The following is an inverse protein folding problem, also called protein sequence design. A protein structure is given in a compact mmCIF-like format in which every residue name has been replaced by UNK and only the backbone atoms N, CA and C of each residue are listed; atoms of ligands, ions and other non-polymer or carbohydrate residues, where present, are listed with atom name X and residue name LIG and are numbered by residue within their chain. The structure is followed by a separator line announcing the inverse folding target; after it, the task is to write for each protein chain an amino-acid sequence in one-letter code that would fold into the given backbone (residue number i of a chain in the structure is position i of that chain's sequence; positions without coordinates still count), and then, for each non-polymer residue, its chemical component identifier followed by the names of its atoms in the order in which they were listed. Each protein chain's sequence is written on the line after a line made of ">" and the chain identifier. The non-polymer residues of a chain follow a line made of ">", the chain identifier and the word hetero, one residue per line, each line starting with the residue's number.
data_IF_719109271392
#
_entry.id   IF_719109271392
#
_cell.length_a   1.000
_cell.length_b   1.000
_cell.length_c   1.000
_cell.angle_alpha   90.00
_cell.angle_beta   90.00
_cell.angle_gamma   90.00
#
_symmetry.space_group_name_H-M   'P 1'
#
loop_
_entity.id
_entity.type
_entity.pdbx_description
1 polymer ?
#
# COMPACT_ATOMS: atom_id res chain seq x y z
N UNK A 1 1.85 20.60 -25.81
CA UNK A 1 1.54 19.92 -24.80
C UNK A 1 2.41 18.52 -24.30
N UNK A 2 1.61 18.05 -25.62
CA UNK A 2 2.62 16.39 -25.67
C UNK A 2 3.56 15.92 -25.92
N UNK A 3 4.74 17.01 -26.40
CA UNK A 3 6.27 17.26 -26.59
C UNK A 3 7.18 17.63 -24.91
N UNK A 4 6.34 18.18 -24.79
CA UNK A 4 6.93 18.75 -22.88
C UNK A 4 6.90 17.17 -21.91
N UNK A 5 5.81 17.15 -21.80
CA UNK A 5 5.53 15.89 -21.08
C UNK A 5 6.08 14.68 -21.68
N UNK A 6 6.37 14.38 -22.90
CA UNK A 6 7.66 13.15 -23.01
C UNK A 6 8.85 13.47 -22.83
N UNK A 7 9.69 14.55 -23.00
CA UNK A 7 10.97 15.09 -22.69
C UNK A 7 11.09 14.84 -21.08
N UNK A 8 9.83 15.04 -20.20
CA UNK A 8 10.21 15.18 -19.06
C UNK A 8 10.26 14.05 -18.44
N UNK A 9 9.54 13.16 -19.50
CA UNK A 9 9.68 11.23 -18.81
C UNK A 9 10.53 11.29 -18.68
N UNK A 10 11.40 11.10 -19.93
CA UNK A 10 12.88 10.90 -20.00
C UNK A 10 13.64 11.47 -19.57
N UNK A 11 13.81 12.64 -18.84
CA UNK A 11 14.68 13.05 -17.87
C UNK A 11 14.29 12.56 -16.54
N UNK A 12 12.93 12.45 -16.17
CA UNK A 12 12.93 11.85 -14.66
C UNK A 12 13.23 10.15 -14.83
N UNK A 13 12.93 9.19 -15.97
CA UNK A 13 13.59 8.26 -15.98
C UNK A 13 15.16 7.75 -16.30
N UNK A 14 15.63 8.91 -16.36
CA UNK A 14 17.23 8.85 -16.89
C UNK A 14 17.48 9.20 -15.02
N UNK A 15 17.03 10.16 -14.58
CA UNK A 15 17.41 10.74 -13.05
C UNK A 15 17.08 9.23 -12.28
N UNK A 16 15.89 8.43 -12.60
CA UNK A 16 15.34 7.46 -11.57
C UNK A 16 16.67 6.53 -11.49
N UNK A 17 16.87 6.25 -12.82
CA UNK A 17 18.42 5.42 -13.13
C UNK A 17 19.38 5.24 -12.45
N UNK A 18 19.42 7.12 -12.78
CA UNK A 18 21.08 7.33 -11.90
C UNK A 18 20.90 7.17 -10.28
N UNK A 19 19.57 7.51 -9.86
CA UNK A 19 19.48 7.66 -8.52
C UNK A 19 19.75 5.98 -7.98
N UNK A 20 18.90 4.89 -8.74
CA UNK A 20 18.99 3.49 -9.01
C UNK A 20 20.53 2.85 -8.49
N UNK A 21 21.39 3.60 -9.81
CA UNK A 21 22.82 3.14 -9.57
C UNK A 21 23.65 3.99 -8.45
N UNK A 22 23.33 5.00 -8.05
CA UNK A 22 24.06 5.30 -6.90
C UNK A 22 23.54 4.72 -5.88
N UNK A 23 22.61 4.60 -5.34
CA UNK A 23 22.14 3.60 -4.84
C UNK A 23 22.83 2.20 -4.37
N UNK A 24 22.79 1.95 -5.54
CA UNK A 24 23.98 0.26 -5.97
C UNK A 24 25.11 0.55 -4.98
N UNK A 25 25.83 1.49 -5.60
CA UNK A 25 27.22 1.53 -5.57
C UNK A 25 27.30 2.21 -3.88
N UNK A 26 26.15 3.14 -3.10
CA UNK A 26 26.27 3.11 -1.28
C UNK A 26 26.04 1.98 -0.82
N UNK A 27 24.71 0.84 -1.35
CA UNK A 27 24.90 -0.23 -0.86
C UNK A 27 26.32 -1.34 -0.61
N UNK A 28 26.55 -1.47 -1.94
CA UNK A 28 28.39 -1.92 -1.78
C UNK A 28 29.00 -1.31 -0.93
N UNK A 29 29.62 0.24 -0.99
CA UNK A 29 30.25 0.90 -0.05
C UNK A 29 30.39 0.50 0.91
N UNK A 30 28.54 0.70 1.69
CA UNK A 30 28.50 0.13 3.07
C UNK A 30 28.55 -1.20 3.40
N UNK A 31 28.54 -2.18 2.45
CA UNK A 31 28.71 -3.54 2.50
C UNK A 31 30.23 -3.69 2.89
N UNK A 32 30.69 -3.08 2.38
CA UNK A 32 32.65 -2.91 2.12
C UNK A 32 32.82 -2.51 3.28
N UNK A 33 32.57 -1.25 3.98
CA UNK A 33 32.65 -0.54 5.07
C UNK A 33 32.48 -1.68 6.45
N UNK A 34 31.73 -2.14 6.28
CA UNK A 34 31.40 -3.55 7.37
C UNK A 34 31.97 -4.39 7.38
N UNK A 35 32.85 -4.87 6.14
CA UNK A 35 33.71 -5.96 6.23
C UNK A 35 35.00 -5.92 6.32
N UNK A 36 35.39 -3.96 6.15
CA UNK A 36 36.70 -3.96 6.78
C UNK A 36 36.93 -4.08 8.00
N UNK A 37 35.74 -3.78 8.37
CA UNK A 37 35.64 -2.88 10.35
C UNK A 37 35.68 -4.52 10.94
N UNK A 38 35.14 -5.55 10.21
CA UNK A 38 34.97 -6.35 11.19
C UNK A 38 36.18 -7.08 10.95
N UNK A 39 36.56 -7.77 9.58
CA UNK A 39 38.08 -7.57 9.34
C UNK A 39 39.27 -7.55 9.98
N UNK A 40 39.35 -6.21 10.94
CA UNK A 40 40.05 -5.60 11.26
C UNK A 40 40.32 -6.03 12.81
N UNK A 41 39.39 -7.01 13.10
CA UNK A 41 39.36 -7.82 14.20
C UNK A 41 39.30 -9.34 14.24
N UNK A 42 38.79 -9.66 13.51
CA UNK A 42 39.30 -10.85 12.94
C UNK A 42 39.01 -11.42 11.76
N UNK A 43 39.73 -12.01 10.46
CA UNK A 43 39.81 -11.64 8.87
C UNK A 43 38.82 -13.02 8.98
N UNK A 44 38.33 -13.96 9.52
CA UNK A 44 37.01 -14.92 9.39
C UNK A 44 35.78 -14.14 10.15
N UNK A 45 35.63 -13.67 10.81
CA UNK A 45 34.35 -12.47 11.08
C UNK A 45 33.59 -11.89 10.17
N UNK A 46 34.99 -11.16 9.28
CA UNK A 46 35.11 -10.30 8.14
C UNK A 46 34.23 -11.10 6.88
N UNK A 47 35.36 -12.14 6.69
CA UNK A 47 34.36 -13.07 5.72
C UNK A 47 33.15 -13.34 5.59
N UNK A 48 32.59 -14.09 6.90
CA UNK A 48 31.59 -14.21 7.28
C UNK A 48 30.40 -13.10 7.09
N UNK A 49 30.52 -11.76 8.07
CA UNK A 49 29.65 -10.91 7.59
C UNK A 49 29.70 -10.89 6.21
N UNK A 50 30.50 -10.49 5.10
CA UNK A 50 30.53 -10.47 3.78
C UNK A 50 29.41 -11.08 3.20
N UNK A 51 29.98 -12.54 3.17
CA UNK A 51 28.60 -13.94 2.83
C UNK A 51 27.62 -13.39 3.48
N UNK A 52 27.19 -13.39 4.59
CA UNK A 52 25.76 -13.19 5.17
C UNK A 52 25.07 -11.94 4.64
N UNK A 53 25.79 -10.29 4.59
CA UNK A 53 25.41 -9.73 4.00
C UNK A 53 25.05 -9.79 2.53
N UNK A 54 25.80 -10.30 1.54
CA UNK A 54 25.86 -10.43 0.11
C UNK A 54 24.34 -11.51 -0.15
N UNK A 55 24.35 -12.20 0.91
CA UNK A 55 23.04 -13.35 0.66
C UNK A 55 21.81 -12.62 1.08
N UNK A 56 21.73 -12.03 2.14
CA UNK A 56 20.50 -11.30 2.36
C UNK A 56 20.21 -10.64 1.28
N UNK A 57 21.16 -9.28 0.82
CA UNK A 57 20.92 -8.21 -0.27
C UNK A 57 20.59 -8.97 -1.74
N UNK A 58 21.38 -10.04 -1.66
CA UNK A 58 20.82 -11.28 -3.36
C UNK A 58 19.73 -11.39 -2.91
N UNK A 59 19.67 -12.09 -1.64
CA UNK A 59 18.33 -13.09 -1.75
C UNK A 59 16.78 -12.16 -1.80
N UNK A 60 16.91 -10.67 -1.51
CA UNK A 60 16.15 -9.34 -1.20
C UNK A 60 15.83 -8.94 -2.47
N UNK A 61 16.80 -8.77 -3.80
CA UNK A 61 16.46 -8.79 -4.85
C UNK A 61 16.38 -9.15 -5.57
N UNK A 62 16.92 -11.61 -5.74
CA UNK A 62 16.39 -12.24 -6.33
C UNK A 62 14.73 -12.72 -6.38
N UNK A 63 14.67 -13.02 -4.83
CA UNK A 63 13.29 -13.78 -4.11
C UNK A 63 12.28 -13.33 -5.13
N UNK A 64 11.61 -11.68 -5.22
CA UNK A 64 11.05 -11.56 -5.87
C UNK A 64 10.68 -11.59 -7.33
N UNK A 65 11.71 -11.40 -7.79
CA UNK A 65 12.05 -11.72 -9.32
C UNK A 65 11.66 -13.06 -9.75
N UNK A 66 12.52 -14.10 -8.90
CA UNK A 66 11.84 -15.40 -9.03
C UNK A 66 10.22 -15.91 -8.79
N UNK A 67 9.80 -15.35 -7.77
CA UNK A 67 8.32 -15.55 -7.21
C UNK A 67 7.60 -15.05 -8.57
N UNK A 68 8.03 -13.74 -8.92
CA UNK A 68 7.28 -12.96 -10.07
C UNK A 68 7.52 -13.54 -11.72
N UNK A 69 8.74 -14.18 -12.13
CA UNK A 69 8.63 -15.64 -12.79
C UNK A 69 8.00 -16.86 -13.17
N UNK A 70 7.34 -17.23 -11.69
CA UNK A 70 6.53 -18.50 -11.28
C UNK A 70 5.22 -18.20 -11.81
N UNK A 71 5.20 -17.26 -11.38
CA UNK A 71 3.70 -16.87 -11.91
C UNK A 71 3.17 -17.02 -13.44
N UNK A 72 2.26 -17.66 -14.16
CA UNK A 72 1.71 -17.97 -14.96
C UNK A 72 1.36 -16.60 -16.15
N UNK A 73 1.90 -16.06 -17.61
CA UNK A 73 1.52 -15.45 -18.01
C UNK A 73 0.00 -15.24 -18.40
N UNK A 74 -0.26 -13.87 -18.33
CA UNK A 74 -1.53 -13.72 -18.21
C UNK A 74 -2.09 -14.25 -20.08
N UNK A 75 -3.44 -14.56 -20.06
CA UNK A 75 -3.96 -14.67 -21.59
C UNK A 75 -4.34 -13.78 -22.25
N UNK A 76 -3.67 -13.59 -23.44
CA UNK A 76 -3.91 -12.36 -24.40
C UNK A 76 -5.46 -12.63 -24.56
N UNK A 77 -6.05 -11.50 -24.23
CA UNK A 77 -7.46 -11.19 -24.70
C UNK A 77 -7.51 -11.00 -26.15
N UNK A 78 -8.11 -11.73 -26.83
CA UNK A 78 -8.62 -11.52 -28.30
C UNK A 78 -8.79 -9.84 -28.36
N UNK A 79 -8.74 -9.54 -29.83
CA UNK A 79 -9.41 -8.52 -30.56
C UNK A 79 -10.65 -8.03 -30.27
N UNK A 80 -11.31 -7.04 -30.92
CA UNK A 80 -12.51 -6.56 -30.45
C UNK A 80 -12.79 -7.16 -32.12
N UNK A 81 -13.93 -7.96 -32.41
CA UNK A 81 -14.34 -8.46 -33.63
C UNK A 81 -13.53 -9.84 -33.71
N UNK A 82 -12.74 -10.82 -33.16
CA UNK A 82 -12.56 -11.92 -33.64
C UNK A 82 -13.14 -13.08 -32.19
N UNK A 83 -14.49 -13.40 -33.17
CA UNK A 83 -15.00 -14.41 -32.57
C UNK A 83 -14.51 -15.65 -32.33
N UNK A 84 -13.52 -16.30 -33.24
CA UNK A 84 -12.50 -17.70 -32.90
C UNK A 84 -11.34 -17.40 -32.19
N UNK A 85 -10.89 -16.40 -31.79
CA UNK A 85 -9.84 -16.14 -31.27
C UNK A 85 -10.55 -16.13 -29.58
N UNK A 86 -11.98 -15.47 -29.27
CA UNK A 86 -12.46 -15.53 -28.33
C UNK A 86 -13.21 -16.72 -27.74
N UNK A 87 -13.59 -17.78 -28.47
CA UNK A 87 -14.12 -18.84 -28.03
C UNK A 87 -12.59 -19.61 -27.57
N UNK A 88 -11.73 -19.78 -28.29
CA UNK A 88 -10.19 -19.97 -27.90
C UNK A 88 -10.01 -19.47 -26.85
N UNK A 89 -9.84 -18.17 -26.49
CA UNK A 89 -9.61 -17.54 -25.51
C UNK A 89 -10.38 -17.97 -23.75
N UNK A 90 -11.84 -18.19 -23.99
CA UNK A 90 -12.78 -18.68 -22.57
C UNK A 90 -12.58 -20.02 -22.68
N UNK A 91 -12.16 -20.63 -23.66
CA UNK A 91 -12.09 -22.55 -22.98
C UNK A 91 -10.95 -22.35 -22.58
N UNK A 92 -9.77 -22.19 -23.05
CA UNK A 92 -8.46 -21.84 -22.37
C UNK A 92 -8.14 -21.17 -20.67
N UNK A 93 -9.16 -20.30 -20.58
CA UNK A 93 -9.12 -19.17 -19.24
C UNK A 93 -10.14 -20.66 -18.40
N UNK A 94 -11.01 -21.15 -18.99
CA UNK A 94 -12.57 -22.07 -18.27
C UNK A 94 -10.93 -23.11 -17.99
N UNK A 95 -10.14 -23.94 -18.53
CA UNK A 95 -8.91 -25.24 -18.35
C UNK A 95 -8.20 -24.54 -17.11
N UNK A 96 -7.84 -23.09 -17.39
CA UNK A 96 -7.44 -22.60 -16.08
C UNK A 96 -7.71 -22.52 -14.82
N UNK A 97 -8.99 -22.01 -14.96
CA UNK A 97 -9.72 -21.41 -13.83
C UNK A 97 -10.11 -23.11 -12.89
N UNK A 98 -10.35 -24.03 -13.47
CA UNK A 98 -10.89 -25.30 -13.13
C UNK A 98 -9.50 -25.79 -12.26
N UNK A 99 -8.24 -25.72 -12.74
CA UNK A 99 -7.03 -25.46 -11.44
C UNK A 99 -6.68 -24.73 -10.76
N UNK A 100 -7.82 -23.71 -10.46
CA UNK A 100 -7.36 -22.88 -9.77
C UNK A 100 -7.81 -23.16 -8.07
N UNK A 101 -6.98 -23.29 -7.39
CA UNK A 101 -7.03 -23.42 -6.12
C UNK A 101 -7.85 -22.77 -5.05
N UNK A 102 -7.73 -21.58 -5.20
CA UNK A 102 -8.79 -20.73 -4.53
C UNK A 102 -10.22 -21.15 -5.07
N UNK A 103 -11.00 -21.67 -6.12
CA UNK A 103 -12.37 -22.12 -6.79
C UNK A 103 -12.27 -23.56 -6.23
N UNK A 104 -11.29 -24.25 -6.14
CA UNK A 104 -11.85 -25.70 -5.47
C UNK A 104 -12.06 -25.44 -3.96
N UNK A 105 -10.99 -24.57 -3.38
CA UNK A 105 -11.48 -24.69 -1.86
C UNK A 105 -12.29 -23.94 -1.54
N UNK A 106 -13.37 -23.16 -2.48
CA UNK A 106 -14.83 -22.60 -2.26
C UNK A 106 -15.92 -23.76 -2.64
N UNK A 107 -15.34 -25.13 -2.84
CA UNK A 107 -16.56 -25.85 -3.77
C UNK A 107 -16.74 -25.61 -4.67
N UNK A 108 -16.44 -24.54 -5.63
CA UNK A 108 -17.27 -24.07 -6.51
C UNK A 108 -17.32 -25.30 -7.80
N UNK A 109 -18.36 -25.32 -8.32
CA UNK A 109 -18.63 -26.44 -9.43
C UNK A 109 -19.01 -25.75 -10.72
N UNK A 110 -18.04 -26.29 -11.60
CA UNK A 110 -18.27 -26.29 -13.24
C UNK A 110 -19.54 -26.97 -13.30
N UNK A 111 -20.76 -26.49 -13.29
CA UNK A 111 -21.79 -27.10 -13.99
C UNK A 111 -21.83 -27.33 -15.57
N UNK A 112 -21.87 -28.29 -16.20
CA UNK A 112 -21.73 -28.38 -17.77
C UNK A 112 -22.94 -28.16 -18.43
N UNK A 113 -24.47 -27.96 -17.42
CA UNK A 113 -25.63 -27.17 -18.32
C UNK A 113 -25.40 -25.89 -18.67
N UNK A 114 -24.71 -25.27 -18.32
CA UNK A 114 -24.38 -23.78 -18.85
C UNK A 114 -23.16 -23.68 -19.32
N UNK A 115 -23.38 -22.45 -20.40
CA UNK A 115 -22.20 -22.05 -21.07
C UNK A 115 -20.68 -21.68 -20.66
N UNK A 116 -19.81 -21.88 -21.45
CA UNK A 116 -18.94 -22.24 -20.82
C UNK A 116 -18.49 -20.55 -20.83
N UNK A 117 -18.64 -19.71 -21.65
CA UNK A 117 -19.11 -18.38 -20.96
C UNK A 117 -19.63 -17.65 -19.61
N UNK A 118 -20.68 -17.94 -19.51
CA UNK A 118 -21.04 -18.01 -18.28
C UNK A 118 -20.77 -18.56 -16.82
N UNK A 119 -19.84 -19.89 -16.98
CA UNK A 119 -19.04 -20.87 -16.10
C UNK A 119 -18.12 -20.04 -15.65
N UNK A 120 -17.63 -19.30 -16.97
CA UNK A 120 -16.17 -18.54 -16.68
C UNK A 120 -16.71 -17.37 -16.01
N UNK A 121 -17.68 -16.88 -16.33
CA UNK A 121 -17.79 -15.81 -15.31
C UNK A 121 -18.60 -15.37 -13.80
N UNK A 122 -18.87 -16.37 -13.89
CA UNK A 122 -19.06 -16.76 -12.61
C UNK A 122 -18.09 -17.42 -11.70
N UNK A 123 -17.05 -18.32 -12.50
CA UNK A 123 -15.91 -18.15 -11.70
C UNK A 123 -15.07 -16.79 -11.22
N UNK A 124 -14.84 -16.52 -12.30
CA UNK A 124 -14.10 -14.71 -12.23
C UNK A 124 -14.63 -14.00 -10.85
N UNK A 125 -16.26 -13.85 -10.79
CA UNK A 125 -16.93 -13.35 -9.71
C UNK A 125 -16.51 -13.67 -8.16
N UNK A 126 -16.62 -15.30 -8.55
CA UNK A 126 -16.17 -15.65 -7.25
C UNK A 126 -14.99 -15.32 -6.76
N UNK A 127 -14.10 -15.21 -7.92
CA UNK A 127 -11.92 -14.57 -7.41
C UNK A 127 -12.32 -13.34 -7.08
N UNK A 128 -13.02 -12.35 -8.14
CA UNK A 128 -13.57 -10.83 -7.48
C UNK A 128 -14.05 -10.70 -6.22
N UNK A 129 -14.69 -11.21 -5.70
CA UNK A 129 -15.10 -11.53 -3.99
C UNK A 129 -14.07 -11.63 -3.41
N UNK A 130 -13.40 -12.91 -3.53
CA UNK A 130 -11.96 -12.91 -2.36
C UNK A 130 -10.91 -12.16 -2.66
N UNK A 131 -10.57 -11.60 -3.74
CA UNK A 131 -9.89 -10.47 -3.93
C UNK A 131 -9.89 -9.29 -3.31
N UNK A 132 -11.56 -8.86 -3.67
CA UNK A 132 -12.20 -7.83 -2.90
C UNK A 132 -11.69 -8.01 -1.33
N UNK A 133 -11.69 -9.11 -0.43
CA UNK A 133 -11.43 -9.42 0.63
C UNK A 133 -10.30 -8.89 1.10
N UNK A 134 -8.88 -9.43 0.23
CA UNK A 134 -7.50 -8.89 0.13
C UNK A 134 -7.68 -7.46 -0.16
N UNK A 135 -8.12 -6.88 -1.07
CA UNK A 135 -8.10 -5.54 -1.32
C UNK A 135 -8.21 -4.22 0.14
N UNK A 136 -9.50 -4.61 0.81
CA UNK A 136 -9.92 -3.99 2.09
C UNK A 136 -9.50 -4.30 2.99
N UNK A 137 -8.89 -5.36 3.16
CA UNK A 137 -7.68 -6.05 4.53
C UNK A 137 -6.62 -5.35 4.15
N UNK A 138 -5.83 -5.08 3.48
CA UNK A 138 -4.56 -4.61 3.09
C UNK A 138 -4.90 -2.72 3.08
N UNK A 139 -5.66 -2.37 2.61
CA UNK A 139 -6.35 -0.62 2.27
C UNK A 139 -6.65 -0.28 3.84
N UNK A 140 -7.03 -1.38 4.77
CA UNK A 140 -7.51 -1.26 6.51
C UNK A 140 -6.16 -1.18 6.89
N UNK A 141 -4.99 -2.26 6.33
CA UNK A 141 -4.00 -1.60 7.09
C UNK A 141 -3.20 -0.84 6.93
N UNK A 142 -3.29 -0.44 5.25
CA UNK A 142 -2.70 0.96 5.29
C UNK A 142 -2.89 2.26 5.81
N UNK A 143 -4.36 1.84 6.35
CA UNK A 143 -5.06 3.21 6.80
C UNK A 143 -4.53 3.34 7.93
N UNK A 144 -4.55 2.48 8.66
CA UNK A 144 -4.09 1.99 10.59
C UNK A 144 -2.67 2.61 10.57
N UNK A 145 -1.97 2.03 9.61
CA UNK A 145 -0.60 2.11 9.77
C UNK A 145 0.28 3.16 9.71
N UNK A 146 -0.57 4.13 8.12
CA UNK A 146 -0.78 5.74 8.48
C UNK A 146 -1.18 6.64 9.13
N UNK A 147 -2.22 6.24 9.68
CA UNK A 147 -2.90 7.27 10.31
C UNK A 147 -2.34 7.26 11.89
N UNK A 148 -1.63 6.12 12.33
CA UNK A 148 -1.37 5.94 13.56
C UNK A 148 0.57 6.77 13.73
N UNK A 149 1.15 6.50 12.20
CA UNK A 149 2.32 6.96 12.32
C UNK A 149 2.77 8.63 12.30
N UNK A 150 3.68 8.94 13.19
CA UNK A 150 3.86 10.44 13.05
C UNK A 150 5.27 10.38 12.01
N UNK A 151 5.71 9.45 11.16
CA UNK A 151 6.59 9.60 10.48
C UNK A 151 6.29 9.21 9.04
N UNK A 152 6.36 10.66 8.25
CA UNK A 152 5.72 10.46 6.89
C UNK A 152 6.77 9.35 5.79
N UNK A 153 7.61 9.52 5.87
CA UNK A 153 8.77 8.64 5.55
C UNK A 153 9.22 7.36 5.53
N UNK A 154 8.79 6.47 6.66
CA UNK A 154 8.70 5.10 6.95
C UNK A 154 6.77 4.58 6.38
N UNK A 155 6.21 6.12 6.18
CA UNK A 155 5.15 5.75 5.65
C UNK A 155 4.83 5.05 4.64
N UNK A 156 5.65 5.77 3.96
CA UNK A 156 6.06 5.74 2.33
C UNK A 156 6.25 3.98 2.07
N UNK A 157 7.19 3.55 2.64
CA UNK A 157 8.06 2.09 2.42
C UNK A 157 6.92 1.32 3.06
N UNK A 158 6.45 1.37 4.24
CA UNK A 158 5.42 0.47 4.74
C UNK A 158 3.98 0.05 3.67
N UNK A 159 3.58 1.58 3.48
CA UNK A 159 2.51 1.63 2.15
C UNK A 159 2.94 0.23 0.89
N UNK A 160 3.90 1.12 0.40
CA UNK A 160 4.63 0.51 -0.66
C UNK A 160 4.77 -0.71 -0.43
N UNK A 161 5.44 -1.55 0.56
CA UNK A 161 5.33 -2.90 1.14
C UNK A 161 4.01 -4.03 0.75
N UNK A 162 3.20 -3.21 1.64
CA UNK A 162 1.59 -4.16 1.33
C UNK A 162 0.84 -3.77 0.46
N UNK A 163 0.79 -2.61 -0.51
CA UNK A 163 0.79 -2.51 -1.98
C UNK A 163 1.29 -3.68 -2.85
N UNK A 164 2.67 -4.22 -2.71
CA UNK A 164 3.34 -4.90 -3.05
C UNK A 164 2.72 -6.08 -2.88
N UNK A 165 2.08 -6.54 -1.64
CA UNK A 165 2.05 -7.80 -1.44
C UNK A 165 0.46 -8.23 -1.60
N UNK A 166 -0.38 -7.03 -1.68
CA UNK A 166 -1.76 -7.29 -2.32
C UNK A 166 -1.45 -7.62 -3.82
N UNK A 167 -1.04 -6.82 -4.86
CA UNK A 167 -0.98 -7.20 -5.74
C UNK A 167 -0.44 -8.32 -5.78
N UNK A 168 0.67 -9.05 -5.17
CA UNK A 168 0.89 -10.61 -5.26
C UNK A 168 -0.41 -11.00 -4.60
N UNK A 169 -1.25 -11.24 -3.83
CA UNK A 169 -1.91 -12.27 -3.38
C UNK A 169 -2.81 -11.78 -4.35
N UNK A 170 -3.30 -10.66 -4.98
CA UNK A 170 -4.67 -10.50 -6.06
C UNK A 170 -3.40 -11.72 -7.27
N UNK A 171 -2.83 -11.13 -7.81
CA UNK A 171 -2.10 -12.07 -8.76
C UNK A 171 -2.80 -14.13 -8.56
N UNK A 172 -2.36 -14.53 -7.21
CA UNK A 172 -2.44 -15.66 -6.97
C UNK A 172 -3.88 -15.93 -7.03
N UNK A 173 -5.07 -15.43 -6.72
CA UNK A 173 -6.32 -15.68 -6.55
C UNK A 173 -6.51 -15.91 -7.98
N UNK A 174 -5.88 -15.28 -9.09
CA UNK A 174 -6.78 -14.79 -10.31
C UNK A 174 -6.03 -16.49 -10.87
N UNK A 175 -4.56 -17.00 -10.66
CA UNK A 175 -3.51 -17.46 -10.89
C UNK A 175 -2.90 -16.70 -11.97
N UNK A 176 -2.81 -15.23 -12.11
CA UNK A 176 -2.19 -14.86 -13.32
C UNK A 176 -1.30 -13.24 -13.15
N UNK A 177 -0.44 -13.44 -13.57
CA UNK A 177 0.30 -11.67 -13.17
C UNK A 177 -0.16 -10.66 -14.10
N UNK A 178 -0.51 -9.77 -13.23
CA UNK A 178 -0.75 -8.68 -13.86
C UNK A 178 0.78 -8.38 -14.65
N UNK A 179 0.38 -7.20 -15.89
CA UNK A 179 1.26 -6.21 -16.63
C UNK A 179 2.09 -5.30 -15.53
N UNK A 180 3.36 -5.65 -15.21
CA UNK A 180 4.01 -4.72 -14.41
C UNK A 180 3.84 -3.58 -14.40
N UNK A 181 4.25 -3.33 -16.44
CA UNK A 181 4.43 -2.06 -16.77
C UNK A 181 3.20 -0.78 -16.52
N UNK A 182 1.86 -1.71 -16.80
CA UNK A 182 0.41 -1.40 -16.31
C UNK A 182 0.47 -0.40 -14.88
N UNK A 183 0.90 -1.61 -14.09
CA UNK A 183 0.80 -1.22 -12.77
C UNK A 183 1.54 -0.37 -11.89
N UNK A 184 2.62 -0.21 -12.47
CA UNK A 184 3.90 0.62 -12.24
C UNK A 184 3.72 2.30 -12.89
N UNK A 185 2.92 2.01 -14.01
CA UNK A 185 2.59 3.32 -14.82
C UNK A 185 1.24 3.98 -14.13
N UNK A 186 0.06 2.91 -13.60
CA UNK A 186 -0.61 3.62 -12.57
C UNK A 186 -0.50 4.19 -11.64
N UNK A 187 1.01 3.24 -10.49
CA UNK A 187 1.30 3.75 -9.12
C UNK A 187 1.92 5.09 -9.53
N UNK A 188 2.53 5.51 -10.71
CA UNK A 188 2.96 7.06 -10.95
C UNK A 188 2.04 7.92 -11.05
N UNK A 189 0.92 7.14 -11.93
CA UNK A 189 -0.66 8.41 -12.25
C UNK A 189 -1.00 8.82 -10.99
N UNK A 190 -1.30 7.36 -10.37
CA UNK A 190 -2.17 7.55 -9.15
C UNK A 190 -1.76 8.53 -7.58
N UNK A 191 -0.39 7.45 -7.34
CA UNK A 191 0.28 8.18 -6.62
C UNK A 191 0.60 9.66 -6.55
N UNK A 192 1.02 9.98 -7.91
CA UNK A 192 1.43 11.46 -8.06
C UNK A 192 -0.12 12.34 -8.26
N UNK A 193 -1.45 12.06 -8.54
CA UNK A 193 -2.69 12.68 -7.98
C UNK A 193 -2.60 12.90 -7.11
N UNK A 194 -2.31 12.06 -6.15
CA UNK A 194 -2.97 11.94 -4.43
C UNK A 194 -1.73 12.70 -3.75
N UNK A 195 -0.33 12.86 -3.96
CA UNK A 195 1.04 13.47 -3.80
C UNK A 195 0.29 14.99 -3.65
N UNK A 196 0.19 15.37 -5.36
CA UNK A 196 -0.12 16.85 -5.22
C UNK A 196 -1.34 17.06 -4.80
N UNK A 197 -2.49 16.08 -4.28
CA UNK A 197 -3.54 16.75 -3.52
C UNK A 197 -3.55 16.68 -2.29
N UNK A 198 -1.89 16.08 -1.48
CA UNK A 198 -1.87 15.53 -0.32
C UNK A 198 -1.21 17.70 -0.06
N UNK A 199 -0.46 17.89 -1.07
CA UNK A 199 0.61 19.31 -1.01
C UNK A 199 -0.36 20.37 -0.62
N UNK A 200 -1.62 19.80 -1.71
CA UNK A 200 -2.95 21.12 -1.45
C UNK A 200 -3.43 21.05 0.06
N UNK A 201 -3.12 19.97 0.47
CA UNK A 201 -3.65 19.61 1.88
C UNK A 201 -2.86 20.47 2.91
N UNK A 202 -1.67 20.39 2.80
CA UNK A 202 -0.52 20.93 3.41
C UNK A 202 -0.43 22.49 3.36
N UNK A 203 -1.06 23.00 1.93
CA UNK A 203 -1.59 24.33 2.35
C UNK A 203 -2.69 24.80 3.24
N UNK A 204 -2.53 24.66 4.69
CA UNK A 204 -3.32 25.15 5.36
C UNK A 204 -4.61 26.38 4.93
N UNK A 205 -5.50 25.96 4.85
CA UNK A 205 -7.03 26.51 4.35
C UNK A 205 -7.99 25.78 4.97
N UNK A 206 -8.28 24.91 5.63
CA UNK A 206 -9.28 24.60 6.26
C UNK A 206 -9.23 24.27 7.16
N UNK A 207 -8.91 25.12 8.69
CA UNK A 207 -9.21 25.31 9.46
C UNK A 207 -10.38 25.73 10.40
N UNK A 208 -11.53 26.21 10.00
CA UNK A 208 -12.48 26.78 10.17
C UNK A 208 -14.07 25.39 10.06
N UNK A 209 -14.04 24.34 8.68
CA UNK A 209 -14.93 23.52 8.40
C UNK A 209 -14.57 22.33 8.87
N UNK A 210 -13.50 22.05 10.13
CA UNK A 210 -13.61 20.69 10.00
C UNK A 210 -14.84 20.07 11.45
N UNK A 211 -15.12 21.13 12.00
CA UNK A 211 -16.22 20.60 13.15
C UNK A 211 -17.16 19.73 12.69
N UNK A 212 -17.91 20.26 11.37
CA UNK A 212 -19.36 18.81 11.32
C UNK A 212 -18.50 17.76 11.07
N UNK A 213 -17.16 17.99 10.39
CA UNK A 213 -16.91 16.58 9.70
C UNK A 213 -15.94 15.65 11.31
N UNK A 214 -15.86 16.40 12.44
CA UNK A 214 -15.24 16.17 13.46
C UNK A 214 -16.25 15.50 14.14
N UNK A 215 -17.77 15.47 13.74
CA UNK A 215 -19.24 15.55 14.76
C UNK A 215 -19.41 14.42 13.71
N UNK A 216 -19.32 14.33 12.74
CA UNK A 216 -19.97 13.17 11.81
C UNK A 216 -18.68 12.19 11.52
N UNK A 217 -17.92 12.30 11.90
CA UNK A 217 -16.98 10.93 12.03
C UNK A 217 -16.57 10.59 12.91
N UNK A 218 -16.45 11.22 14.23
CA UNK A 218 -16.59 10.69 15.45
C UNK A 218 -17.23 10.46 16.56
N UNK A 219 -18.38 11.14 16.37
CA UNK A 219 -19.58 10.67 17.29
C UNK A 219 -19.57 11.18 18.99
N UNK A 220 -20.17 10.41 19.84
CA UNK A 220 -20.10 10.43 20.99
C UNK A 220 -18.62 9.88 21.85
N UNK A 221 -17.77 8.98 20.64
CA UNK A 221 -16.10 8.85 21.60
C UNK A 221 -15.26 9.81 21.98
N UNK A 222 -15.75 11.61 21.08
CA UNK A 222 -15.00 12.61 21.87
C UNK A 222 -15.43 12.83 23.48
N UNK A 223 -16.47 12.21 24.04
CA UNK A 223 -16.64 12.66 25.33
C UNK A 223 -15.66 12.10 26.36
N UNK A 224 -14.27 11.06 26.37
CA UNK A 224 -13.50 10.68 26.62
C UNK A 224 -12.20 11.93 26.81
N UNK A 225 -12.21 12.62 25.45
CA UNK A 225 -10.42 13.34 25.31
C UNK A 225 -11.30 14.90 25.75
N UNK A 226 -11.05 15.51 26.70
CA UNK A 226 -10.99 17.25 27.58
C UNK A 226 -9.98 17.66 26.66
N UNK A 227 -9.56 17.96 25.69
CA UNK A 227 -8.65 18.72 24.98
C UNK A 227 -8.46 18.61 23.93
N UNK A 228 -8.91 19.90 23.00
CA UNK A 228 -8.83 20.14 21.56
C UNK A 228 -7.43 19.87 20.74
N UNK A 229 -5.96 19.56 20.85
CA UNK A 229 -5.14 19.29 20.89
C UNK A 229 -5.36 17.86 20.33
N UNK A 230 -5.97 17.18 20.78
CA UNK A 230 -6.19 15.23 20.62
C UNK A 230 -7.24 15.10 19.18
N UNK A 231 -8.07 16.28 19.54
CA UNK A 231 -9.58 16.14 18.43
C UNK A 231 -8.21 16.49 16.87
N UNK A 232 -7.34 17.94 16.99
CA UNK A 232 -7.07 17.99 15.37
C UNK A 232 -6.09 17.10 15.62
N UNK A 233 -4.93 16.01 16.31
CA UNK A 233 -4.44 15.10 16.34
C UNK A 233 -4.87 13.86 15.33
N UNK A 234 -6.39 13.41 15.50
CA UNK A 234 -7.01 12.32 15.77
C UNK A 234 -7.47 13.00 13.89
N UNK A 235 -8.19 13.81 13.39
CA UNK A 235 -8.68 14.36 12.67
C UNK A 235 -7.44 14.36 11.45
N UNK A 236 -6.25 14.84 11.40
CA UNK A 236 -5.03 14.47 10.50
C UNK A 236 -4.59 13.40 10.10
N UNK A 237 -4.47 12.50 11.47
CA UNK A 237 -4.01 10.61 11.48
C UNK A 237 -5.45 10.70 10.55
N UNK A 238 -6.44 10.81 10.99
CA UNK A 238 -7.60 9.74 9.53
C UNK A 238 -7.77 10.22 8.61
N UNK A 239 -7.34 11.73 8.30
CA UNK A 239 -7.61 12.30 6.91
C UNK A 239 -5.85 11.57 6.18
N UNK A 240 -5.00 11.16 6.94
CA UNK A 240 -3.75 10.89 6.08
C UNK A 240 -3.66 9.19 6.13
N UNK A 241 -4.39 8.75 7.06
CA UNK A 241 -5.06 7.43 7.12
C UNK A 241 -5.96 7.19 5.70
N UNK A 242 -7.18 8.22 5.09
CA UNK A 242 -8.13 7.85 4.27
C UNK A 242 -7.06 8.27 2.59
N UNK A 243 -6.41 8.99 2.90
CA UNK A 243 -5.69 9.41 1.42
C UNK A 243 -4.91 8.56 1.12
N UNK A 244 -4.26 7.29 1.72
CA UNK A 244 -3.39 6.27 1.53
C UNK A 244 -3.87 5.11 1.49
N UNK A 245 -4.95 4.44 2.04
CA UNK A 245 -6.64 3.77 2.25
C UNK A 245 -6.42 4.05 0.62
N UNK A 246 -7.08 5.44 0.76
CA UNK A 246 -7.60 5.49 -1.13
C UNK A 246 -7.35 4.74 -2.22
N UNK A 247 -6.22 5.60 -2.18
CA UNK A 247 -4.75 5.28 -3.00
C UNK A 247 -4.68 3.39 -3.09
N UNK A 248 -4.61 2.63 -1.93
CA UNK A 248 -4.51 1.13 -1.76
C UNK A 248 -5.83 0.72 -2.55
N UNK A 249 -7.26 1.18 -2.20
CA UNK A 249 -8.01 0.65 -2.88
C UNK A 249 -7.71 0.72 -4.36
N UNK A 250 -7.81 1.96 -4.64
CA UNK A 250 -7.97 2.21 -6.33
C UNK A 250 -6.84 1.50 -7.17
N UNK A 251 -5.58 1.40 -6.20
CA UNK A 251 -4.29 0.23 -6.92
C UNK A 251 -5.00 -1.10 -6.67
N UNK A 252 -5.56 -1.41 -5.87
CA UNK A 252 -6.52 -2.87 -5.78
C UNK A 252 -7.13 -3.40 -6.65
N UNK A 253 -8.75 -2.70 -6.65
CA UNK A 253 -9.49 -2.54 -7.77
C UNK A 253 -8.64 -2.27 -9.10
N UNK A 254 -7.89 -2.09 -9.69
CA UNK A 254 -7.54 -1.81 -10.74
C UNK A 254 -6.74 -3.53 -11.11
N UNK A 255 -5.78 -3.07 -10.50
CA UNK A 255 -4.94 -4.72 -10.12
C UNK A 255 -6.16 -5.93 -10.71
N UNK A 256 -7.17 -6.30 -10.16
CA UNK A 256 -8.39 -6.63 -10.00
C UNK A 256 -8.76 -7.06 -11.20
N UNK A 257 -8.98 -5.22 -11.99
CA UNK A 257 -10.07 -5.27 -13.05
C UNK A 257 -8.82 -5.99 -14.79
N UNK A 258 -7.73 -5.74 -14.35
CA UNK A 258 -6.43 -6.08 -15.37
C UNK A 258 -6.49 -7.95 -14.80
N UNK A 259 -7.04 -8.59 -14.53
CA UNK A 259 -6.59 -9.84 -13.77
C UNK A 259 -8.17 -10.69 -14.50
N UNK A 260 -8.81 -9.55 -13.97
CA UNK A 260 -10.72 -10.43 -14.63
C UNK A 260 -11.39 -10.13 -16.05
N UNK A 261 -10.38 -9.13 -16.59
CA UNK A 261 -10.79 -8.84 -17.84
C UNK A 261 -11.29 -9.70 -18.98
N UNK A 262 -12.49 -10.06 -19.21
CA UNK A 262 -12.55 -10.72 -20.59
C UNK A 262 -12.03 -10.07 -21.82
N UNK A 263 -12.47 -9.07 -21.81
CA UNK A 263 -12.12 -7.94 -23.19
C UNK A 263 -11.06 -7.06 -23.23
N UNK A 264 -10.71 -6.43 -24.57
CA UNK A 264 -9.67 -5.61 -24.16
C UNK A 264 -10.09 -4.54 -23.58
N UNK A 265 -8.63 -3.56 -22.61
CA UNK A 265 -8.68 -3.07 -21.36
C UNK A 265 -8.94 -1.53 -21.71
N UNK A 266 -9.85 -0.65 -21.81
CA UNK A 266 -9.52 0.40 -22.23
C UNK A 266 -9.30 0.96 -20.65
N UNK A 267 -7.90 2.04 -20.73
CA UNK A 267 -7.17 2.14 -19.42
C UNK A 267 -7.84 3.58 -18.84
N UNK A 268 -8.75 4.37 -19.69
CA UNK A 268 -9.49 5.44 -19.29
C UNK A 268 -10.50 5.00 -18.19
N UNK A 269 -11.20 3.86 -18.89
CA UNK A 269 -12.61 3.31 -18.34
C UNK A 269 -12.17 2.43 -16.64
N UNK A 270 -11.24 1.84 -17.16
CA UNK A 270 -10.90 1.10 -15.71
C UNK A 270 -10.31 1.83 -14.47
N UNK A 271 -9.86 3.51 -14.72
CA UNK A 271 -9.19 4.01 -14.01
C UNK A 271 -10.37 4.69 -13.41
N UNK A 272 -11.47 5.45 -13.95
CA UNK A 272 -12.36 5.90 -13.57
C UNK A 272 -13.58 4.63 -13.08
N UNK A 273 -13.93 3.64 -13.06
CA UNK A 273 -14.62 2.59 -12.33
C UNK A 273 -14.02 2.42 -11.07
N UNK A 274 -12.47 2.09 -11.43
CA UNK A 274 -12.10 2.11 -10.12
C UNK A 274 -11.71 2.83 -8.63
N UNK A 275 -11.60 4.55 -9.86
CA UNK A 275 -12.14 5.23 -8.72
C UNK A 275 -13.12 5.49 -7.70
N UNK A 276 -14.25 5.15 -8.50
CA UNK A 276 -15.64 4.91 -8.01
C UNK A 276 -15.81 3.96 -7.37
N UNK A 277 -15.84 2.84 -7.14
CA UNK A 277 -15.34 1.19 -6.15
C UNK A 277 -14.41 1.57 -5.24
N UNK A 278 -13.18 2.21 -5.43
CA UNK A 278 -12.59 2.94 -4.00
C UNK A 278 -12.96 4.11 -3.21
N UNK A 279 -14.14 4.62 -3.73
CA UNK A 279 -14.74 5.81 -3.07
C UNK A 279 -15.24 5.00 -2.24
N UNK A 280 -16.51 4.53 -2.92
CA UNK A 280 -17.35 3.13 -1.89
C UNK A 280 -16.90 2.64 -0.87
N UNK A 281 -15.92 1.75 -1.07
CA UNK A 281 -15.26 1.12 0.36
C UNK A 281 -14.51 2.15 1.24
N UNK A 282 -13.74 3.63 0.46
CA UNK A 282 -13.55 4.04 1.47
C UNK A 282 -14.06 3.99 2.81
N UNK A 283 -15.45 4.87 2.54
CA UNK A 283 -16.10 4.93 3.80
C UNK A 283 -16.12 3.74 4.62
N UNK A 284 -16.23 2.85 4.49
CA UNK A 284 -16.48 1.40 4.96
C UNK A 284 -15.50 1.44 5.97
N UNK A 285 -14.13 1.46 5.17
CA UNK A 285 -12.66 1.08 5.93
C UNK A 285 -12.52 2.21 7.14
N UNK A 286 -13.17 2.96 6.96
CA UNK A 286 -12.48 4.94 7.52
C UNK A 286 -13.72 4.64 8.64
N UNK A 287 -14.89 3.94 8.76
CA UNK A 287 -15.92 4.01 9.75
C UNK A 287 -15.47 2.65 10.34
N UNK A 288 -15.03 1.46 9.81
CA UNK A 288 -14.57 0.38 11.20
C UNK A 288 -13.35 0.76 11.58
N UNK A 289 -12.77 1.53 11.13
CA UNK A 289 -10.76 1.69 12.32
C UNK A 289 -10.74 2.76 12.63
N UNK A 290 -11.50 4.25 12.52
CA UNK A 290 -11.74 5.27 13.22
C UNK A 290 -11.19 5.09 14.67
N UNK A 291 -12.25 4.17 15.30
CA UNK A 291 -11.99 3.68 16.78
C UNK A 291 -10.81 3.49 16.94
N UNK A 292 -10.07 2.42 16.33
CA UNK A 292 -8.79 2.36 17.05
C UNK A 292 -7.48 3.29 16.77
N UNK A 293 -7.89 4.04 15.50
CA UNK A 293 -6.93 5.40 15.67
C UNK A 293 -7.22 6.35 17.20
N UNK A 294 -8.53 6.69 17.29
CA UNK A 294 -8.91 7.40 18.53
C UNK A 294 -8.45 6.64 19.79
N UNK A 295 -8.27 5.25 20.22
CA UNK A 295 -7.98 4.51 21.21
C UNK A 295 -6.24 4.68 21.16
N UNK A 296 -5.63 4.81 19.86
CA UNK A 296 -4.32 4.59 19.55
C UNK A 296 -3.49 6.18 19.90
N UNK A 297 -4.28 7.24 19.55
CA UNK A 297 -4.20 8.52 19.57
C UNK A 297 -4.14 8.79 21.24
N UNK A 298 -5.12 8.86 21.61
CA UNK A 298 -5.20 9.05 23.07
C UNK A 298 -4.02 8.04 23.96
N UNK A 299 -3.98 6.80 23.64
CA UNK A 299 -3.04 6.27 24.47
C UNK A 299 -1.48 6.47 24.14
N UNK A 300 -1.20 7.09 23.16
CA UNK A 300 0.01 7.85 22.36
C UNK A 300 -0.04 9.29 23.36
N UNK A 301 -0.72 10.13 23.34
CA UNK A 301 -1.10 11.21 23.98
C UNK A 301 -0.68 11.16 25.48
N UNK A 302 -1.09 10.16 26.18
CA UNK A 302 -1.47 10.24 27.79
C UNK A 302 0.12 9.64 27.86
N UNK A 303 0.42 8.56 27.49
CA UNK A 303 2.17 8.67 27.88
C UNK A 303 3.05 9.95 27.22
N UNK A 304 2.96 10.11 26.24
CA UNK A 304 3.62 11.57 26.08
C UNK A 304 3.25 12.97 27.44
N UNK A 305 2.06 12.92 27.64
CA UNK A 305 1.39 13.97 28.78
C UNK A 305 2.39 13.29 30.21
N UNK A 306 2.13 11.91 30.48
CA UNK A 306 3.18 10.97 31.99
C UNK A 306 4.09 11.44 31.93
N UNK A 307 4.93 11.83 30.47
CA UNK A 307 6.39 11.77 30.28
C UNK A 307 6.41 13.16 31.04
N UNK A 308 5.71 14.19 30.58
CA UNK A 308 5.76 14.94 30.52
C UNK A 308 5.91 16.04 31.84
N UNK A 309 4.58 15.35 32.11
CA UNK A 309 4.36 15.51 33.91
C UNK A 309 5.54 14.54 34.59
N UNK A 310 6.21 13.82 34.51
CA UNK A 310 7.41 13.17 34.85
C UNK A 310 8.64 13.65 35.32
N UNK A 311 8.52 14.66 33.79
CA UNK A 311 9.81 15.55 34.06
C UNK A 311 9.69 16.86 34.15
N UNK A 312 8.52 17.30 34.05
CA UNK A 312 7.94 18.55 35.29
C UNK A 312 8.16 18.34 36.69
N UNK A 313 7.94 17.24 37.51
CA UNK A 313 8.39 17.06 38.80
C UNK A 313 9.31 16.74 39.18
N UNK A 314 10.47 16.06 38.02
CA UNK A 314 11.25 15.91 38.28
C UNK A 314 12.58 17.48 38.56
N UNK A 315 11.89 18.52 37.31
CA UNK A 315 12.44 19.96 37.34
C UNK A 315 12.07 20.49 39.00
N UNK A 316 10.86 20.59 38.88
CA UNK A 316 10.16 21.07 40.14
C UNK A 316 11.10 20.61 41.58
N UNK A 317 11.50 18.97 41.60
CA UNK A 317 12.00 18.97 42.78
C UNK A 317 13.51 19.09 42.77
N UNK A 318 14.36 19.43 41.70
CA UNK A 318 15.46 20.24 41.29
C UNK A 318 15.43 21.28 41.77
N UNK A 319 14.61 22.36 41.47
CA UNK A 319 14.33 23.64 41.82
C UNK A 319 14.58 23.85 43.47
N UNK A 320 13.29 22.55 44.16
CA UNK A 320 13.13 22.76 45.56
C UNK A 320 14.33 22.29 46.36
N UNK A 321 15.26 21.48 45.91
CA UNK A 321 16.84 21.00 46.40
C UNK A 321 17.67 22.46 46.06
N UNK A 322 18.07 22.93 45.21
CA UNK A 322 18.29 24.06 45.37
C UNK A 322 18.75 25.19 45.86
N UNK A 323 17.58 25.60 46.35
CA UNK A 323 17.07 26.67 47.38
C UNK A 323 17.59 26.43 48.80
N UNK A 324 17.29 25.48 49.44
CA UNK A 324 17.70 24.31 50.83
C UNK A 324 19.41 24.31 50.96
N UNK A 325 20.14 24.62 49.96
CA UNK A 325 21.68 24.45 50.46
C UNK A 325 22.54 25.84 50.15
N UNK A 326 21.03 27.03 50.41
CA UNK A 326 21.95 28.23 50.43
C UNK A 326 20.99 29.14 51.43
N UNK A 327 20.68 28.53 52.38
CA UNK A 327 20.48 28.90 54.07
C UNK A 327 21.50 28.52 54.69
#
# INVERSE_FOLDING_TARGET
>A
MNNLASILKKYITALMILLLVLLVVFVINQVYQLYIITSNINQTLGQIVLLVLTAIFGSALILPVIMYLKLPRGLKVPKQGDEEGYSRYIANLRKRLRKNKHLLNTGFQFSDKESTEAQVKAALKELDSQAEGIVKKYSSTVFITTAISQNGSLDGLFVLLNLSKMIWNIAHIYNQRPTVKELVLLYINVGGTVLMAKEINELNLIDEQLEPVITALLGETILASQTVIVSNLVVNSVLEGSANAFLSLRVGKIAMKYCSSLTEVDRKSVRKAATLEACELLGTIVKQNTSLIVKSVVKGAGKGTIKLLRKSKEKLFSFGKKKSMDI
#
